data_IF_901253920943
#
_entry.id   IF_901253920943
#
_cell.length_a   1.000
_cell.length_b   1.000
_cell.length_c   1.000
_cell.angle_alpha   90.00
_cell.angle_beta   90.00
_cell.angle_gamma   90.00
#
_symmetry.space_group_name_H-M   'P 1'
#
loop_
_entity.id
_entity.type
_entity.pdbx_description
1 polymer ?
#
# COMPACT_ATOMS: atom_id res chain seq x y z
N UNK A 1 2.94 -28.66 -2.42
CA UNK A 1 2.12 -27.94 -2.80
C UNK A 1 0.97 -28.96 -3.15
N UNK A 2 -0.49 -28.49 -2.59
CA UNK A 2 -1.62 -29.31 -2.86
C UNK A 2 -2.13 -28.87 -4.48
N UNK A 3 -2.53 -29.86 -5.38
CA UNK A 3 -3.16 -29.16 -6.60
C UNK A 3 -4.09 -27.84 -6.47
N UNK A 4 -4.84 -27.84 -5.59
CA UNK A 4 -5.76 -27.04 -5.35
C UNK A 4 -4.82 -25.68 -4.55
N UNK A 5 -4.27 -25.49 -3.93
CA UNK A 5 -3.25 -24.12 -3.57
C UNK A 5 -2.86 -23.65 -4.98
N UNK A 6 -2.03 -24.63 -6.10
CA UNK A 6 -1.85 -24.21 -7.54
C UNK A 6 -2.98 -23.36 -7.93
N UNK A 7 -3.78 -23.66 -8.28
CA UNK A 7 -5.48 -23.41 -9.26
C UNK A 7 -5.53 -22.11 -7.94
N UNK A 8 -6.07 -22.31 -7.26
CA UNK A 8 -7.40 -21.59 -6.01
C UNK A 8 -6.43 -19.85 -5.75
N UNK A 9 -5.42 -19.91 -5.19
CA UNK A 9 -4.45 -18.60 -5.20
C UNK A 9 -4.33 -17.95 -6.70
N UNK A 10 -3.30 -18.74 -7.67
CA UNK A 10 -3.72 -18.05 -9.44
C UNK A 10 -4.72 -17.17 -9.23
N UNK A 11 -5.99 -17.99 -9.37
CA UNK A 11 -7.58 -17.73 -9.66
C UNK A 11 -7.45 -16.38 -8.60
N UNK A 12 -7.45 -16.05 -7.38
CA UNK A 12 -7.66 -15.05 -6.56
C UNK A 12 -6.63 -13.80 -7.12
N UNK A 13 -5.59 -14.12 -7.34
CA UNK A 13 -4.70 -13.14 -7.83
C UNK A 13 -5.11 -12.65 -8.96
N UNK A 14 -5.71 -13.16 -9.82
CA UNK A 14 -6.33 -13.08 -11.42
C UNK A 14 -7.43 -12.09 -11.12
N UNK A 15 -8.09 -11.99 -9.86
CA UNK A 15 -9.52 -11.52 -9.09
C UNK A 15 -8.90 -10.27 -9.36
N UNK A 16 -8.03 -9.86 -8.18
CA UNK A 16 -7.25 -8.73 -7.84
C UNK A 16 -7.10 -7.90 -9.16
N UNK A 17 -6.13 -8.88 -9.99
CA UNK A 17 -5.48 -7.87 -10.88
C UNK A 17 -6.11 -7.02 -11.43
N UNK A 18 -7.67 -8.07 -12.03
CA UNK A 18 -8.85 -7.42 -12.24
C UNK A 18 -9.31 -6.28 -12.02
N UNK A 19 -9.62 -6.62 -11.19
CA UNK A 19 -10.76 -5.24 -9.79
C UNK A 19 -9.78 -4.08 -10.05
N UNK A 20 -8.66 -4.13 -9.81
CA UNK A 20 -7.27 -3.11 -9.31
C UNK A 20 -7.18 -2.56 -10.88
N UNK A 21 -6.90 -2.93 -11.89
CA UNK A 21 -6.64 -2.64 -12.91
C UNK A 21 -7.58 -1.75 -13.70
N UNK A 22 -9.05 -2.43 -13.46
CA UNK A 22 -10.07 -1.92 -14.10
C UNK A 22 -10.45 -0.58 -13.08
N UNK A 23 -10.59 -0.89 -11.86
CA UNK A 23 -10.52 0.72 -10.77
C UNK A 23 -9.86 1.51 -11.03
N UNK A 24 -8.85 1.49 -11.14
CA UNK A 24 -7.25 2.61 -10.84
C UNK A 24 -7.35 2.72 -12.49
N UNK A 25 -7.85 2.03 -13.29
CA UNK A 25 -8.05 3.03 -14.55
C UNK A 25 -8.65 3.94 -14.90
N UNK A 26 -10.13 3.81 -14.27
CA UNK A 26 -11.57 4.08 -14.05
C UNK A 26 -11.07 5.84 -13.42
N UNK A 27 -10.52 5.59 -12.60
CA UNK A 27 -10.06 6.80 -11.42
C UNK A 27 -9.15 7.44 -12.84
N UNK A 28 -7.94 6.88 -13.16
CA UNK A 28 -7.50 8.21 -13.99
C UNK A 28 -8.21 8.52 -15.23
N UNK A 29 -9.16 7.85 -15.95
CA UNK A 29 -9.40 8.20 -16.69
C UNK A 29 -10.87 9.10 -16.71
N UNK A 30 -11.51 9.26 -15.50
CA UNK A 30 -12.77 10.55 -14.96
C UNK A 30 -11.87 11.46 -14.71
N UNK A 31 -10.67 11.28 -13.65
CA UNK A 31 -9.85 12.57 -13.63
C UNK A 31 -9.40 13.14 -14.60
N UNK A 32 -8.97 12.57 -15.53
CA UNK A 32 -8.53 12.86 -17.05
C UNK A 32 -9.08 13.47 -18.20
N UNK A 33 -10.28 13.24 -17.99
CA UNK A 33 -11.53 13.17 -18.66
C UNK A 33 -12.32 15.04 -18.11
N UNK A 34 -12.38 14.93 -16.72
CA UNK A 34 -13.04 15.70 -16.54
C UNK A 34 -12.08 17.42 -15.76
N UNK A 35 -12.31 18.08 -16.53
CA UNK A 35 -11.35 19.45 -15.98
C UNK A 35 -11.62 19.69 -14.87
N UNK A 36 -12.92 19.98 -14.07
CA UNK A 36 -12.91 20.34 -12.93
C UNK A 36 -12.66 19.35 -11.69
N UNK A 37 -12.21 18.45 -12.02
CA UNK A 37 -11.51 17.22 -11.25
C UNK A 37 -10.24 16.99 -11.62
N UNK A 38 -9.09 18.35 -11.74
CA UNK A 38 -7.82 18.62 -12.10
C UNK A 38 -7.31 19.07 -10.66
N UNK A 39 -7.69 19.13 -9.74
CA UNK A 39 -7.35 19.66 -8.62
C UNK A 39 -5.65 18.68 -7.59
N UNK A 40 -5.13 19.15 -7.00
CA UNK A 40 -4.50 19.13 -6.46
C UNK A 40 -4.18 17.59 -5.50
N UNK A 41 -5.63 17.67 -4.73
CA UNK A 41 -6.13 16.18 -4.20
C UNK A 41 -5.84 14.89 -5.62
N UNK A 42 -7.17 15.49 -6.53
CA UNK A 42 -6.55 14.51 -7.66
C UNK A 42 -5.81 13.87 -8.07
N UNK A 43 -4.85 14.94 -8.33
CA UNK A 43 -3.69 14.16 -8.77
C UNK A 43 -2.61 13.16 -7.76
N UNK A 44 -2.83 13.34 -6.21
CA UNK A 44 -2.39 12.85 -5.75
C UNK A 44 -3.11 11.39 -5.83
N UNK A 45 -4.67 11.24 -5.84
CA UNK A 45 -5.45 10.38 -6.20
C UNK A 45 -4.83 9.91 -7.63
N UNK A 46 -4.68 10.05 -8.74
CA UNK A 46 -4.58 9.98 -9.62
C UNK A 46 -2.98 9.01 -9.71
N UNK A 47 -1.91 9.35 -9.33
CA UNK A 47 -0.65 9.14 -9.00
C UNK A 47 -0.41 7.47 -8.06
N UNK A 48 -1.38 7.43 -6.96
CA UNK A 48 -1.64 6.55 -6.45
C UNK A 48 -2.14 5.44 -7.27
N UNK A 49 -3.08 5.42 -7.82
CA UNK A 49 -4.02 4.26 -8.98
C UNK A 49 -2.67 4.33 -10.40
N UNK A 50 -2.19 5.16 -10.57
CA UNK A 50 -1.27 4.83 -11.22
C UNK A 50 0.23 3.92 -11.04
N UNK A 51 0.16 3.63 -9.49
CA UNK A 51 1.11 3.20 -8.85
C UNK A 51 0.84 1.93 -8.36
N UNK A 52 -0.19 1.12 -8.30
CA UNK A 52 -1.29 0.36 -7.89
C UNK A 52 -1.32 -0.37 -9.67
N UNK A 53 -1.77 0.26 -10.44
CA UNK A 53 -0.88 0.05 -12.09
C UNK A 53 -0.31 -0.73 -11.73
N UNK A 54 0.84 0.18 -11.77
CA UNK A 54 2.09 -0.62 -12.20
C UNK A 54 2.70 -1.77 -11.29
N UNK A 55 1.99 -1.81 -9.84
CA UNK A 55 1.93 -2.77 -8.85
C UNK A 55 1.65 -4.23 -9.59
N UNK A 56 0.62 -3.83 -9.71
CA UNK A 56 -0.61 -5.03 -10.33
C UNK A 56 0.18 -5.61 -11.87
N UNK A 57 0.25 -4.72 -12.56
CA UNK A 57 1.25 -5.60 -13.55
C UNK A 57 2.32 -6.18 -13.61
N UNK A 58 3.35 -5.69 -13.07
CA UNK A 58 4.41 -5.84 -12.21
C UNK A 58 4.68 -7.19 -11.50
N UNK A 59 4.15 -6.86 -10.32
CA UNK A 59 4.42 -7.96 -9.06
C UNK A 59 3.24 -8.91 -9.51
N UNK A 60 1.92 -8.79 -9.17
CA UNK A 60 1.01 -9.40 -9.32
C UNK A 60 1.29 -11.06 -9.97
N UNK A 61 1.63 -10.87 -11.48
CA UNK A 61 1.37 -12.33 -12.26
C UNK A 61 2.41 -12.54 -11.88
N UNK A 62 3.68 -11.79 -11.55
CA UNK A 62 5.00 -12.85 -11.12
C UNK A 62 4.83 -13.66 -9.94
N UNK A 63 4.34 -13.28 -9.13
CA UNK A 63 4.21 -13.76 -7.33
C UNK A 63 3.10 -14.98 -7.68
N UNK A 64 1.71 -14.34 -8.43
CA UNK A 64 0.76 -15.78 -8.85
C UNK A 64 1.30 -17.14 -9.32
N UNK A 65 2.73 -16.72 -10.15
CA UNK A 65 3.27 -18.16 -10.94
C UNK A 65 4.20 -18.99 -9.23
N UNK A 66 4.41 -18.33 -8.11
CA UNK A 66 5.12 -19.09 -7.41
C UNK A 66 4.13 -20.05 -6.44
N UNK A 67 2.71 -20.35 -6.70
CA UNK A 67 1.80 -20.90 -6.29
C UNK A 67 1.85 -22.31 -7.57
N UNK A 68 1.72 -22.05 -8.92
CA UNK A 68 1.65 -23.46 -9.64
C UNK A 68 3.49 -24.04 -10.39
N UNK A 69 4.39 -23.21 -10.01
CA UNK A 69 5.65 -23.61 -10.47
C UNK A 69 6.04 -23.78 -9.64
N UNK A 70 7.29 -24.78 -9.83
CA UNK A 70 7.88 -25.05 -8.57
C UNK A 70 9.32 -24.92 -8.59
N UNK A 71 9.62 -23.75 -9.02
CA UNK A 71 10.67 -22.89 -8.74
C UNK A 71 10.60 -21.77 -9.51
N UNK A 72 11.45 -20.56 -9.28
CA UNK A 72 11.08 -19.39 -10.29
C UNK A 72 12.27 -19.48 -11.55
N UNK A 73 11.60 -19.48 -12.79
CA UNK A 73 11.80 -19.14 -14.18
C UNK A 73 12.22 -18.00 -14.75
N UNK A 74 12.05 -17.09 -14.19
CA UNK A 74 12.23 -15.43 -14.51
C UNK A 74 13.65 -14.94 -14.64
N UNK A 75 14.57 -15.69 -13.97
CA UNK A 75 15.63 -15.29 -13.76
C UNK A 75 15.85 -14.08 -12.94
N UNK A 76 17.60 -13.62 -12.50
CA UNK A 76 17.79 -13.00 -11.71
C UNK A 76 17.36 -11.66 -11.80
N UNK A 77 16.95 -11.10 -12.85
CA UNK A 77 16.41 -9.58 -12.75
C UNK A 77 15.37 -9.58 -12.20
N UNK A 78 14.21 -10.11 -12.89
CA UNK A 78 13.02 -10.72 -12.37
C UNK A 78 12.75 -10.41 -11.07
N UNK A 79 13.70 -11.35 -9.95
CA UNK A 79 13.64 -12.17 -9.26
C UNK A 79 13.80 -11.04 -7.99
N UNK A 80 14.59 -9.99 -8.25
CA UNK A 80 14.90 -8.57 -7.91
C UNK A 80 14.11 -7.61 -7.85
N UNK A 81 13.61 -7.37 -9.14
CA UNK A 81 13.24 -6.51 -9.75
C UNK A 81 11.39 -6.55 -9.02
N UNK A 82 10.74 -7.51 -9.43
CA UNK A 82 9.76 -7.86 -8.24
C UNK A 82 9.57 -7.47 -6.86
N UNK A 83 10.51 -8.06 -6.22
CA UNK A 83 10.40 -7.99 -4.80
C UNK A 83 11.07 -6.22 -4.69
N UNK A 84 11.57 -5.64 -5.05
CA UNK A 84 12.20 -4.46 -5.22
C UNK A 84 10.89 -3.53 -5.31
N UNK A 85 9.82 -3.91 -6.43
CA UNK A 85 9.34 -3.15 -6.90
C UNK A 85 7.49 -3.17 -5.91
N UNK A 86 7.69 -4.20 -5.11
CA UNK A 86 6.73 -4.75 -3.71
C UNK A 86 7.12 -3.58 -2.61
N UNK A 87 8.58 -3.25 -2.60
CA UNK A 87 9.30 -2.50 -1.40
C UNK A 87 9.12 -1.30 -1.74
N UNK A 88 8.76 -0.68 -2.98
CA UNK A 88 9.32 0.67 -3.48
C UNK A 88 7.41 0.97 -3.15
N UNK A 89 6.30 0.03 -3.42
CA UNK A 89 4.55 0.64 -3.66
C UNK A 89 4.44 0.50 -1.78
N UNK A 90 5.24 0.06 -1.12
CA UNK A 90 5.41 0.02 0.65
C UNK A 90 5.63 0.88 1.15
N UNK A 91 6.67 1.24 0.77
CA UNK A 91 7.01 2.60 1.37
C UNK A 91 6.41 4.05 1.02
N UNK A 92 5.92 4.01 -0.52
CA UNK A 92 5.19 4.56 -0.99
C UNK A 92 4.15 5.20 -0.44
N UNK A 93 3.11 4.15 0.02
CA UNK A 93 2.04 3.77 0.42
C UNK A 93 2.01 4.93 2.16
N UNK A 94 3.45 5.08 2.47
CA UNK A 94 2.94 6.21 3.73
C UNK A 94 2.71 7.67 3.64
N UNK A 95 3.02 7.57 1.87
CA UNK A 95 3.02 9.55 1.59
C UNK A 95 1.52 9.57 1.25
N UNK A 96 0.93 8.83 0.54
CA UNK A 96 -0.43 8.78 -0.14
C UNK A 96 -1.64 9.19 0.79
N UNK A 97 -1.34 8.85 2.18
CA UNK A 97 -2.34 9.28 3.08
C UNK A 97 -2.14 10.64 3.86
N UNK A 98 -1.29 11.04 3.53
CA UNK A 98 -0.81 12.88 4.50
C UNK A 98 -2.03 13.78 3.25
N UNK A 99 -2.84 14.06 3.57
CA UNK A 99 -3.65 15.20 3.13
C UNK A 99 -2.95 16.38 2.84
N UNK A 100 -2.69 16.96 1.94
CA UNK A 100 -1.92 18.18 1.60
C UNK A 100 -2.95 19.15 2.38
N UNK A 101 -2.45 20.37 3.35
CA UNK A 101 -2.68 21.08 3.77
C UNK A 101 -4.03 21.76 2.68
N UNK A 102 -4.73 22.30 3.65
CA UNK A 102 -6.16 22.89 2.61
C UNK A 102 -5.97 24.14 2.06
N UNK A 103 -6.00 23.93 0.73
CA UNK A 103 -5.04 25.33 -0.04
C UNK A 103 -6.41 26.42 -0.32
N UNK A 104 -6.42 27.48 0.54
CA UNK A 104 -7.34 28.14 0.71
C UNK A 104 -7.41 28.52 -1.07
N UNK A 105 -9.29 29.02 -1.38
CA UNK A 105 -9.65 28.74 -2.80
C UNK A 105 -8.96 29.51 -3.35
N UNK A 106 -8.18 30.96 -3.19
CA UNK A 106 -7.68 32.36 -3.32
C UNK A 106 -6.38 32.25 -4.26
N UNK A 107 -6.35 31.21 -4.38
CA UNK A 107 -4.56 30.98 -5.20
C UNK A 107 -4.34 30.58 -5.97
N UNK A 108 -4.12 30.28 -7.40
CA UNK A 108 -3.83 29.60 -8.68
C UNK A 108 -3.25 28.55 -7.67
N UNK A 109 -3.74 27.19 -8.74
CA UNK A 109 -3.24 25.80 -8.07
C UNK A 109 -1.68 25.74 -9.09
N UNK A 110 -0.92 26.19 -7.38
CA UNK A 110 0.26 26.00 -8.12
C UNK A 110 0.64 24.38 -7.84
N UNK A 111 0.93 23.61 -9.09
CA UNK A 111 1.00 22.07 -9.63
C UNK A 111 2.38 21.68 -9.02
N UNK A 112 3.38 22.86 -9.48
CA UNK A 112 4.46 22.41 -9.02
C UNK A 112 4.97 22.05 -7.90
N UNK A 113 4.55 22.06 -6.57
CA UNK A 113 4.93 21.95 -4.97
C UNK A 113 3.96 20.74 -4.77
N UNK A 114 3.24 20.20 -5.09
CA UNK A 114 3.19 18.77 -4.52
C UNK A 114 3.46 18.06 -5.92
N UNK A 115 4.16 18.65 -7.25
CA UNK A 115 4.53 17.81 -8.02
C UNK A 115 6.32 17.14 -7.02
N UNK A 116 6.65 17.97 -7.09
CA UNK A 116 8.11 18.14 -6.56
C UNK A 116 7.58 17.08 -4.74
N UNK A 117 6.67 17.33 -4.24
CA UNK A 117 6.87 16.35 -2.72
C UNK A 117 6.76 14.96 -3.22
N UNK A 118 6.03 14.48 -4.45
CA UNK A 118 6.01 13.19 -5.01
C UNK A 118 7.22 12.63 -5.63
N UNK A 119 7.72 13.38 -6.18
CA UNK A 119 9.10 13.30 -7.05
C UNK A 119 10.32 12.89 -5.59
N UNK A 120 9.92 13.76 -4.57
CA UNK A 120 11.15 13.29 -3.52
C UNK A 120 10.78 12.18 -2.31
N UNK A 121 9.27 11.70 -2.52
CA UNK A 121 8.36 10.38 -1.95
C UNK A 121 9.22 9.32 -3.27
N UNK A 122 9.06 9.53 -4.42
CA UNK A 122 9.83 8.30 -5.15
C UNK A 122 11.33 8.00 -4.82
N UNK A 123 11.78 9.23 -5.59
CA UNK A 123 13.05 9.05 -5.17
C UNK A 123 13.56 8.29 -3.16
N UNK A 124 13.11 8.80 -2.55
CA UNK A 124 12.78 8.75 -1.25
C UNK A 124 12.46 6.76 -1.11
N UNK A 125 11.81 6.40 -1.61
CA UNK A 125 11.28 4.60 -1.44
C UNK A 125 11.99 4.34 -2.42
N UNK A 126 12.34 4.60 -3.43
CA UNK A 126 13.57 4.08 -4.18
C UNK A 126 14.92 3.66 -3.70
N UNK A 127 14.91 4.86 -2.60
CA UNK A 127 16.68 4.42 -1.89
C UNK A 127 16.11 3.73 -0.76
N UNK A 128 14.66 3.91 0.09
CA UNK A 128 14.77 3.02 0.76
C UNK A 128 14.80 1.43 1.13
N UNK A 129 13.82 1.31 -0.68
CA UNK A 129 13.79 0.08 -1.12
C UNK A 129 15.49 -0.52 -1.30
N UNK A 130 16.33 0.34 -1.42
CA UNK A 130 17.66 -0.53 -2.12
C UNK A 130 17.99 -1.89 -1.70
N UNK A 131 17.86 -2.20 -0.38
CA UNK A 131 18.54 -3.27 0.51
C UNK A 131 17.99 -4.45 0.19
N UNK A 132 16.69 -4.57 -0.57
CA UNK A 132 15.93 -5.43 -0.97
C UNK A 132 16.96 -6.11 -2.18
N UNK A 133 17.44 -5.46 -2.95
CA UNK A 133 18.22 -5.69 -4.17
C UNK A 133 19.30 -6.27 -4.06
N UNK A 134 19.99 -6.16 -2.72
CA UNK A 134 21.01 -6.92 -2.18
C UNK A 134 20.89 -7.97 -1.19
N UNK A 135 19.87 -8.57 -0.71
CA UNK A 135 19.55 -9.56 0.10
C UNK A 135 19.27 -10.72 -0.66
N UNK A 136 17.95 -9.84 -1.85
CA UNK A 136 17.15 -10.89 -2.22
C UNK A 136 17.93 -11.62 -4.14
N UNK A 137 18.11 -12.89 -3.95
CA UNK A 137 18.67 -13.45 -4.81
C UNK A 137 18.13 -15.19 -5.36
N UNK A 138 18.45 -15.33 -6.65
CA UNK A 138 18.69 -17.04 -7.10
C UNK A 138 19.54 -17.49 -6.05
N UNK A 139 18.47 -18.93 -5.14
CA UNK A 139 19.54 -20.01 -4.53
C UNK A 139 19.17 -21.16 -5.43
N UNK A 140 19.81 -22.08 -5.73
CA UNK A 140 19.57 -23.63 -6.42
C UNK A 140 19.08 -24.16 -4.76
N UNK A 141 18.06 -24.85 -4.69
CA UNK A 141 17.38 -25.84 -3.61
C UNK A 141 16.97 -27.08 -4.37
N UNK A 142 16.83 -28.22 -3.18
CA UNK A 142 16.23 -29.43 -3.73
C UNK A 142 14.96 -29.75 -2.95
N UNK A 143 14.24 -29.08 -2.96
CA UNK A 143 12.54 -29.54 -2.49
C UNK A 143 12.33 -30.30 -3.57
N UNK A 144 12.17 -30.03 -4.78
CA UNK A 144 11.50 -31.28 -5.66
C UNK A 144 12.52 -31.29 -6.71
N UNK A 145 13.72 -31.66 -6.65
CA UNK A 145 15.02 -31.75 -7.44
C UNK A 145 15.71 -30.29 -7.38
N UNK A 146 16.86 -30.24 -8.34
CA UNK A 146 17.91 -29.06 -8.52
C UNK A 146 16.87 -28.23 -9.15
N UNK A 147 16.21 -26.79 -8.68
CA UNK A 147 15.60 -25.91 -8.89
C UNK A 147 16.34 -24.62 -8.54
N UNK A 148 15.79 -23.45 -9.10
CA UNK A 148 16.19 -21.93 -8.40
C UNK A 148 15.01 -21.29 -7.50
N UNK A 149 15.29 -20.67 -6.48
CA UNK A 149 14.10 -19.90 -6.21
C UNK A 149 14.61 -19.05 -5.77
N UNK A 150 13.79 -17.88 -5.71
CA UNK A 150 13.87 -16.66 -5.44
C UNK A 150 13.62 -16.26 -4.21
N UNK A 151 14.42 -16.17 -3.19
CA UNK A 151 14.83 -15.88 -1.81
C UNK A 151 15.44 -15.25 -1.25
N UNK A 152 15.06 -14.33 -0.02
CA UNK A 152 15.98 -13.77 0.45
C UNK A 152 17.28 -14.38 1.65
N UNK A 153 18.27 -13.84 0.95
CA UNK A 153 19.72 -14.28 2.10
C UNK A 153 20.11 -13.51 2.53
N UNK A 154 20.37 -14.02 3.59
CA UNK A 154 20.70 -12.51 4.76
C UNK A 154 22.02 -13.41 5.36
N UNK A 155 23.46 -12.72 5.37
CA UNK A 155 24.82 -12.99 5.95
C UNK A 155 25.05 -13.47 7.33
N UNK A 156 23.79 -13.05 8.12
CA UNK A 156 23.68 -13.90 9.68
C UNK A 156 22.70 -13.40 10.30
N UNK A 157 21.59 -13.89 11.23
CA UNK A 157 20.63 -13.66 11.52
C UNK A 157 20.32 -12.55 12.48
N UNK A 158 21.12 -11.76 12.87
CA UNK A 158 21.22 -10.48 13.30
C UNK A 158 20.42 -9.79 12.31
N UNK A 159 21.38 -9.85 10.95
CA UNK A 159 21.28 -9.48 9.50
C UNK A 159 19.32 -9.19 8.98
N UNK A 160 19.11 -10.42 9.30
CA UNK A 160 17.98 -11.05 8.97
C UNK A 160 16.78 -10.56 9.68
N UNK A 161 17.20 -10.92 11.49
CA UNK A 161 16.10 -9.83 12.54
C UNK A 161 16.08 -8.22 11.74
N UNK A 162 17.43 -7.27 12.17
CA UNK A 162 17.27 -6.44 11.60
C UNK A 162 16.77 -5.56 10.21
N UNK A 163 16.45 -6.78 9.09
CA UNK A 163 15.93 -6.06 8.03
C UNK A 163 14.36 -6.35 8.49
N UNK A 164 14.11 -8.04 8.65
CA UNK A 164 12.85 -8.07 9.08
C UNK A 164 11.94 -6.62 9.87
N UNK A 165 12.40 -5.97 10.79
CA UNK A 165 12.09 -5.17 11.58
C UNK A 165 12.49 -3.82 11.15
N UNK A 166 13.07 -3.10 10.19
CA UNK A 166 13.32 -2.35 9.52
C UNK A 166 11.84 -2.39 8.31
N UNK A 167 11.78 -3.50 7.74
CA UNK A 167 10.70 -3.60 7.26
C UNK A 167 9.54 -3.57 7.90
N UNK A 168 9.08 -4.07 9.26
CA UNK A 168 8.12 -3.69 9.97
C UNK A 168 7.72 -2.27 10.02
N UNK A 169 8.80 -1.79 10.35
CA UNK A 169 8.87 -0.43 10.94
C UNK A 169 8.51 0.48 9.65
N UNK A 170 9.76 -0.12 8.56
CA UNK A 170 9.29 0.83 7.33
C UNK A 170 8.03 1.09 6.35
N UNK A 171 7.24 -0.43 6.94
CA UNK A 171 5.99 -0.86 5.97
C UNK A 171 4.79 -0.67 6.38
N UNK A 172 4.77 -1.07 7.90
CA UNK A 172 3.36 -0.54 8.60
C UNK A 172 3.74 0.17 10.15
N UNK A 173 4.25 0.34 10.64
CA UNK A 173 4.42 1.25 12.00
C UNK A 173 4.35 2.53 11.87
N UNK A 174 5.36 3.30 10.70
CA UNK A 174 5.48 4.20 10.57
C UNK A 174 3.89 4.99 9.69
N UNK A 175 3.58 3.97 8.61
CA UNK A 175 2.55 4.68 8.10
C UNK A 175 0.88 4.46 9.16
N UNK A 176 0.93 3.69 9.73
CA UNK A 176 0.02 3.77 10.63
C UNK A 176 0.07 4.78 11.51
N UNK A 177 1.03 5.34 12.27
CA UNK A 177 1.63 6.26 13.24
C UNK A 177 1.31 7.56 12.40
N UNK A 178 2.06 8.03 11.13
CA UNK A 178 1.66 9.08 10.26
C UNK A 178 0.05 9.32 10.30
N UNK A 179 -0.40 8.16 9.88
CA UNK A 179 -2.06 8.24 9.56
C UNK A 179 -2.46 8.82 10.88
N UNK A 180 -2.52 8.15 11.88
CA UNK A 180 -2.84 8.45 13.18
C UNK A 180 -2.63 9.52 14.04
N UNK A 181 -1.22 10.36 13.97
CA UNK A 181 -1.03 11.88 14.16
C UNK A 181 -1.90 12.52 13.62
N UNK A 182 -1.49 12.34 12.27
CA UNK A 182 -2.23 13.52 11.26
C UNK A 182 -3.97 13.44 11.56
N UNK A 183 -4.60 12.19 11.71
CA UNK A 183 -5.73 12.30 12.18
C UNK A 183 -5.79 12.88 13.85
N UNK A 184 -5.26 12.70 14.66
CA UNK A 184 -5.57 13.07 15.85
C UNK A 184 -4.99 14.80 16.28
N UNK A 185 -4.90 15.15 15.24
CA UNK A 185 -4.60 16.91 14.77
C UNK A 185 -5.29 17.09 14.13
N UNK A 186 -6.03 16.84 12.79
CA UNK A 186 -7.40 16.77 12.53
C UNK A 186 -8.71 17.06 13.54
N UNK A 187 -8.93 15.82 13.90
CA UNK A 187 -9.67 15.64 15.37
C UNK A 187 -9.53 17.05 16.28
N UNK A 188 -8.14 17.31 16.99
CA UNK A 188 -7.81 18.42 17.67
C UNK A 188 -8.90 19.73 17.03
N UNK A 189 -8.23 19.71 15.46
CA UNK A 189 -8.46 21.46 14.86
C UNK A 189 -10.23 21.15 14.94
N UNK A 190 -11.07 20.30 14.64
CA UNK A 190 -12.11 20.00 14.23
C UNK A 190 -12.93 19.84 15.13
N UNK A 191 -12.46 19.79 16.68
CA UNK A 191 -13.09 19.99 18.09
C UNK A 191 -13.29 21.39 18.79
N UNK A 192 -12.29 22.01 17.89
CA UNK A 192 -12.01 23.64 18.72
C UNK A 192 -13.42 24.25 17.98
N UNK A 193 -14.10 24.99 18.90
CA UNK A 193 -15.24 25.69 18.11
C UNK A 193 -14.98 26.80 17.06
N UNK A 194 -14.93 26.66 16.44
CA UNK A 194 -14.83 27.97 15.36
C UNK A 194 -15.77 29.13 15.92
N UNK A 195 -14.80 29.67 16.45
CA UNK A 195 -15.79 31.20 16.60
C UNK A 195 -16.85 31.48 16.61
N UNK A 196 -18.19 31.47 17.38
CA UNK A 196 -19.63 32.09 16.52
C UNK A 196 -19.41 33.28 15.97
N UNK A 197 -19.87 33.75 14.52
CA UNK A 197 -19.89 34.77 14.18
C UNK A 197 -21.53 34.85 14.61
N UNK A 198 -21.65 36.27 15.35
CA UNK A 198 -22.96 37.00 15.46
C UNK A 198 -22.85 37.40 14.54
N UNK A 199 -24.14 36.54 13.94
CA UNK A 199 -25.08 37.62 12.83
C UNK A 199 -25.72 36.54 12.21
N UNK A 200 -27.45 36.64 12.32
CA UNK A 200 -28.32 35.85 12.42
C UNK A 200 -28.56 35.37 10.43
N UNK A 201 -27.58 35.23 10.04
CA UNK A 201 -27.74 34.38 8.56
C UNK A 201 -27.78 33.41 8.63
N UNK A 202 -28.92 32.39 8.06
CA UNK A 202 -29.25 31.03 8.01
C UNK A 202 -28.39 30.37 6.60
N UNK A 203 -27.77 31.17 5.72
CA UNK A 203 -26.65 30.63 5.13
C UNK A 203 -25.46 30.20 5.43
N UNK A 204 -25.21 31.33 6.30
CA UNK A 204 -24.16 30.68 6.95
C UNK A 204 -24.07 29.64 8.34
N UNK A 205 -25.07 28.99 8.67
CA UNK A 205 -25.67 27.64 9.46
C UNK A 205 -25.57 26.69 8.47
N UNK A 206 -26.15 26.95 6.96
CA UNK A 206 -26.07 25.68 6.15
C UNK A 206 -24.62 25.88 5.61
N UNK A 207 -23.92 26.77 5.25
CA UNK A 207 -22.32 26.02 5.03
C UNK A 207 -21.87 25.30 6.40
N UNK A 208 -22.04 26.21 7.23
CA UNK A 208 -21.03 25.38 8.55
C UNK A 208 -21.76 23.68 8.66
N UNK A 209 -23.33 23.50 8.60
CA UNK A 209 -23.59 22.27 8.53
C UNK A 209 -22.75 21.30 6.97
N UNK A 210 -22.73 21.96 6.21
CA UNK A 210 -22.34 21.40 5.03
C UNK A 210 -20.83 20.91 4.83
N UNK A 211 -20.15 21.66 6.05
CA UNK A 211 -18.33 21.83 6.27
C UNK A 211 -18.88 20.60 7.34
N UNK A 212 -19.13 20.63 8.48
CA UNK A 212 -19.30 19.51 9.29
C UNK A 212 -19.36 18.12 8.88
N UNK A 213 -20.57 18.08 7.70
CA UNK A 213 -20.87 16.66 7.41
C UNK A 213 -20.16 16.31 6.42
N UNK A 214 -18.95 16.90 5.61
CA UNK A 214 -18.17 16.66 4.51
C UNK A 214 -16.81 16.15 5.31
N UNK A 215 -16.62 17.03 6.70
CA UNK A 215 -15.84 16.26 7.30
C UNK A 215 -16.21 15.30 8.22
N UNK A 216 -16.89 14.98 8.45
CA UNK A 216 -17.48 14.04 9.36
C UNK A 216 -17.56 12.65 8.03
N UNK A 217 -18.01 12.98 6.88
CA UNK A 217 -17.35 11.56 5.89
C UNK A 217 -16.44 11.26 5.44
N UNK A 218 -15.40 12.61 5.65
CA UNK A 218 -13.98 12.44 5.38
C UNK A 218 -13.12 11.38 6.34
N UNK A 219 -13.73 12.18 7.83
CA UNK A 219 -12.94 10.87 8.70
C UNK A 219 -13.64 9.65 9.01
N UNK A 220 -14.78 9.18 8.82
CA UNK A 220 -15.25 7.96 8.52
C UNK A 220 -14.62 7.51 6.87
N UNK A 221 -14.22 7.49 6.16
CA UNK A 221 -13.37 7.44 4.89
C UNK A 221 -12.04 6.98 5.47
N UNK A 222 -11.64 7.64 6.57
CA UNK A 222 -10.02 7.58 6.72
C UNK A 222 -9.83 6.53 7.46
N UNK A 223 -10.75 6.31 8.52
CA UNK A 223 -10.92 5.11 9.57
C UNK A 223 -10.80 4.28 9.15
N UNK A 224 -11.79 4.07 7.47
CA UNK A 224 -12.08 2.61 6.78
C UNK A 224 -10.64 2.47 5.94
N UNK A 225 -10.17 3.64 5.50
CA UNK A 225 -8.58 3.39 4.59
C UNK A 225 -7.30 2.51 5.66
N UNK A 226 -7.05 3.14 6.95
CA UNK A 226 -6.61 2.70 8.08
C UNK A 226 -6.88 1.15 8.74
N UNK A 227 -8.30 0.69 8.78
CA UNK A 227 -8.58 -0.06 9.09
C UNK A 227 -8.63 -1.69 8.02
N UNK A 228 -8.46 -1.00 6.37
CA UNK A 228 -8.13 -1.22 5.56
C UNK A 228 -6.96 -1.81 5.35
N UNK A 229 -5.99 -0.60 5.89
CA UNK A 229 -4.44 -0.99 5.69
C UNK A 229 -3.73 -1.88 6.52
N UNK A 230 -4.50 -1.88 7.98
CA UNK A 230 -4.20 -3.00 9.10
C UNK A 230 -4.35 -3.97 8.61
N UNK A 231 -5.73 -4.67 8.02
CA UNK A 231 -6.17 -5.86 7.62
C UNK A 231 -5.58 -6.38 6.54
N UNK A 232 -5.18 -5.91 5.59
CA UNK A 232 -4.87 -5.92 4.37
C UNK A 232 -2.93 -6.39 4.75
N UNK A 233 -2.32 -5.63 5.14
CA UNK A 233 -0.98 -5.73 5.91
C UNK A 233 -0.75 -5.97 7.06
N UNK A 234 -1.21 -5.49 8.47
CA UNK A 234 -0.78 -6.52 9.28
C UNK A 234 -0.64 -7.87 9.74
N UNK A 235 -1.92 -8.49 8.83
CA UNK A 235 -1.28 -10.27 8.76
C UNK A 235 -0.28 -10.95 7.98
N UNK A 236 0.32 -9.96 7.06
CA UNK A 236 1.58 -10.63 6.64
C UNK A 236 3.34 -10.25 7.33
N UNK A 237 2.55 -8.76 8.12
CA UNK A 237 4.16 -8.27 8.51
C UNK A 237 3.93 -9.14 10.32
N UNK A 238 2.91 -9.82 11.14
CA UNK A 238 3.10 -10.28 12.02
C UNK A 238 4.07 -11.52 11.68
N UNK A 239 3.35 -11.70 10.97
CA UNK A 239 3.59 -14.02 10.49
C UNK A 239 5.00 -13.36 10.12
N UNK A 240 5.61 -12.45 9.50
CA UNK A 240 6.90 -12.45 9.16
C UNK A 240 7.91 -11.99 10.53
N UNK A 241 7.64 -11.59 11.27
CA UNK A 241 7.99 -11.48 12.73
C UNK A 241 7.94 -12.02 13.23
N UNK A 242 7.07 -13.02 13.86
CA UNK A 242 6.65 -14.18 14.72
C UNK A 242 7.60 -15.43 13.92
N UNK A 243 7.69 -15.41 12.81
CA UNK A 243 9.07 -16.91 11.97
C UNK A 243 10.10 -16.52 12.50
N UNK A 244 10.41 -14.78 12.73
CA UNK A 244 12.14 -14.81 12.74
C UNK A 244 12.10 -14.52 13.86
N UNK A 245 11.41 -14.14 15.24
CA UNK A 245 11.58 -14.03 16.24
C UNK A 245 11.45 -15.36 17.24
N UNK A 246 10.37 -16.50 16.46
CA UNK A 246 10.34 -17.39 17.37
C UNK A 246 11.23 -18.57 17.32
N UNK A 247 11.60 -18.83 17.99
CA UNK A 247 12.98 -20.40 18.18
C UNK A 247 12.10 -21.33 18.16
N UNK A 248 10.69 -21.52 18.14
CA UNK A 248 10.46 -22.76 17.97
C UNK A 248 9.39 -22.88 16.91
N UNK A 249 9.40 -22.39 15.61
CA UNK A 249 8.70 -21.94 14.91
C UNK A 249 9.05 -23.16 13.80
N UNK A 250 8.03 -24.15 13.76
CA UNK A 250 7.65 -25.16 12.94
C UNK A 250 7.45 -25.21 11.83
N UNK A 251 7.52 -25.04 10.20
CA UNK A 251 7.15 -24.92 9.58
C UNK A 251 6.09 -26.17 9.26
N UNK A 252 5.02 -25.81 9.37
CA UNK A 252 3.23 -26.54 9.03
C UNK A 252 2.13 -26.03 8.01
N UNK A 253 1.72 -27.00 8.01
CA UNK A 253 0.76 -26.21 6.53
C UNK A 253 0.01 -25.46 6.90
N UNK A 254 -0.23 -25.68 7.67
CA UNK A 254 -1.32 -24.23 8.69
C UNK A 254 -0.84 -23.05 8.48
N UNK A 255 0.45 -23.08 9.07
CA UNK A 255 1.02 -21.69 8.74
C UNK A 255 1.90 -21.17 7.33
N UNK A 256 1.61 -22.29 6.25
CA UNK A 256 2.02 -21.94 4.88
C UNK A 256 0.41 -21.11 4.51
N UNK A 257 -0.85 -21.55 4.75
CA UNK A 257 -1.82 -21.54 4.49
C UNK A 257 -2.17 -19.93 4.82
N UNK A 258 -1.90 -19.83 5.96
CA UNK A 258 -2.09 -18.25 6.61
C UNK A 258 -1.43 -17.09 6.11
N UNK A 259 -0.38 -17.46 6.00
CA UNK A 259 0.78 -16.74 5.52
C UNK A 259 0.32 -16.72 4.11
N UNK A 260 0.03 -17.66 2.90
CA UNK A 260 -0.51 -17.53 2.16
C UNK A 260 -1.64 -16.42 1.34
N UNK A 261 -2.83 -16.45 2.77
CA UNK A 261 -4.02 -15.53 2.68
C UNK A 261 -3.52 -14.37 3.14
N UNK A 262 -2.51 -14.28 3.76
CA UNK A 262 -1.78 -13.11 4.53
C UNK A 262 -1.28 -12.33 3.33
N UNK A 263 -0.44 -12.96 2.28
CA UNK A 263 0.01 -12.38 0.74
C UNK A 263 -1.05 -12.34 0.34
N UNK A 264 -2.10 -12.67 -0.46
CA UNK A 264 -3.20 -12.11 -0.91
C UNK A 264 -4.27 -11.11 -0.46
N UNK A 265 -4.35 -10.69 0.38
CA UNK A 265 -4.54 -9.78 0.99
C UNK A 265 -3.64 -8.55 1.08
N UNK A 266 -2.66 -8.46 1.16
CA UNK A 266 -1.33 -7.10 1.36
C UNK A 266 -1.43 -6.65 -0.38
N UNK A 267 -1.78 -8.11 -1.37
CA UNK A 267 -2.09 -7.32 -2.88
C UNK A 267 -3.43 -6.70 -2.91
N UNK A 268 -4.46 -7.48 -2.47
CA UNK A 268 -5.64 -6.71 -2.63
C UNK A 268 -6.31 -5.48 -2.10
N UNK A 269 -4.96 -4.75 -1.35
CA UNK A 269 -4.91 -3.40 -1.01
C UNK A 269 -5.02 -2.47 -1.81
N UNK A 270 -4.41 -2.90 -3.08
CA UNK A 270 -4.31 -1.89 -3.86
C UNK A 270 -5.36 -1.95 -4.80
N UNK A 271 -6.29 -2.96 -4.69
CA UNK A 271 -7.40 -3.04 -6.17
C UNK A 271 -8.73 -2.44 -4.59
N UNK A 272 -8.93 -2.31 -3.68
CA UNK A 272 -10.11 -1.96 -2.53
C UNK A 272 -9.42 -0.39 -2.93
N UNK A 273 -8.78 0.23 -3.33
CA UNK A 273 -8.52 1.63 -3.60
C UNK A 273 -9.42 2.37 -3.87
N UNK A 274 -10.00 1.93 -5.43
CA UNK A 274 -10.90 3.07 -6.27
C UNK A 274 -12.30 2.53 -5.44
N UNK A 275 -12.56 1.99 -4.87
CA UNK A 275 -13.71 1.17 -4.22
C UNK A 275 -14.35 2.16 -3.04
N UNK A 276 -12.90 3.10 -2.41
CA UNK A 276 -12.84 3.97 -1.41
C UNK A 276 -13.17 5.18 -1.78
N UNK A 277 -12.85 5.60 -2.98
CA UNK A 277 -13.01 6.98 -3.48
C UNK A 277 -14.13 6.87 -3.90
N UNK A 278 -14.58 6.33 -4.62
CA UNK A 278 -16.18 6.13 -5.24
C UNK A 278 -17.21 6.51 -4.72
#
# INVERSE_FOLDING_TARGET
>A
PFLTDAWLVPLFFCLIMLVGLVGNSLVIYVISKHRQMRTATNFYIANLAATDIIFLVCCVPFTATLYPLPGWIFGNFMCKFVAFLQQVKTCRSHYDYVPPAPETRLRKPNTTLPMIVSVCIWIGSFVLSTPVLVYQRLEVGYWYGPRQYCMERFPSKTHERAFILYQFIAAYLLPVLTISFCYSLMVKRVGQPTVEPVDNNYQVNLLSERTISIRSKVSKMVIVIVLLFAICWGPIQILVLFQSFSTNYQPNYTTYKIKTWANCMSYANSSVNPIVYG
#
